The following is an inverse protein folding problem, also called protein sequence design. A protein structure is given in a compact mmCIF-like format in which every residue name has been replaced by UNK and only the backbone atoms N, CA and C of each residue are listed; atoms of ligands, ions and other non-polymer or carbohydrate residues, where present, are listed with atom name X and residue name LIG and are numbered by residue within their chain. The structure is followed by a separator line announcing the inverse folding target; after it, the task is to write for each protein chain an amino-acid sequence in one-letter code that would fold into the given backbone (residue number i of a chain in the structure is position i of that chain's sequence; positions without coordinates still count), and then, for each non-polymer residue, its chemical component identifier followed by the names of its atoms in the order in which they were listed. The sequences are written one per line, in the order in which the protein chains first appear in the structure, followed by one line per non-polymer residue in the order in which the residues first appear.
data_IF_070466879916
#
_entry.id   IF_070466879916
#
_cell.length_a   1.000
_cell.length_b   1.000
_cell.length_c   1.000
_cell.angle_alpha   90.00
_cell.angle_beta   90.00
_cell.angle_gamma   90.00
#
_symmetry.space_group_name_H-M   'P 1'
#
loop_
_entity.id
_entity.type
_entity.pdbx_description
1 polymer ?
#
# COMPACT_ATOMS: atom_id res chain seq x y z
N UNK A 1 5.04 -9.21 -22.76
CA UNK A 1 4.21 -8.94 -21.40
C UNK A 1 5.30 -7.42 -20.92
N UNK A 2 4.45 -6.40 -20.82
CA UNK A 2 5.33 -5.19 -20.27
C UNK A 2 5.54 -5.58 -18.80
N UNK A 3 6.64 -5.02 -18.58
CA UNK A 3 7.25 -5.30 -16.99
C UNK A 3 6.36 -4.04 -16.01
N UNK A 4 5.84 -5.03 -14.99
CA UNK A 4 4.93 -3.91 -14.19
C UNK A 4 6.02 -2.71 -13.80
N UNK A 5 5.31 -1.69 -13.81
CA UNK A 5 6.25 -0.27 -12.94
C UNK A 5 6.76 -0.60 -11.21
N UNK A 6 7.85 -0.06 -11.16
CA UNK A 6 8.69 -0.33 -9.88
C UNK A 6 7.84 0.97 -9.43
N UNK A 7 7.83 1.09 -7.93
CA UNK A 7 7.99 1.80 -6.83
C UNK A 7 8.57 3.20 -7.60
N UNK A 8 9.45 3.62 -7.40
CA UNK A 8 10.28 4.44 -7.83
C UNK A 8 9.80 5.59 -9.43
N UNK A 9 9.54 4.54 -10.04
CA UNK A 9 8.69 4.69 -11.57
C UNK A 9 7.75 5.30 -11.66
N UNK A 10 6.77 4.99 -10.26
CA UNK A 10 5.11 5.50 -10.14
C UNK A 10 5.70 6.85 -8.85
N UNK A 11 6.27 7.28 -8.33
CA UNK A 11 6.79 8.22 -7.32
C UNK A 11 7.33 9.60 -8.65
N UNK A 12 8.48 9.27 -8.90
CA UNK A 12 8.81 9.82 -10.07
C UNK A 12 7.51 10.52 -11.16
N UNK A 13 7.04 9.70 -11.45
CA UNK A 13 5.37 10.45 -12.27
C UNK A 13 4.74 10.55 -11.35
N UNK A 14 4.29 10.87 -10.27
CA UNK A 14 3.37 11.54 -9.62
C UNK A 14 4.39 12.73 -9.29
N UNK A 15 5.78 12.62 -8.89
CA UNK A 15 6.55 14.00 -8.98
C UNK A 15 6.15 14.65 -10.44
N UNK A 16 6.03 14.29 -11.19
CA UNK A 16 5.92 14.87 -12.76
C UNK A 16 4.28 15.39 -12.90
N UNK A 17 3.70 14.95 -12.50
CA UNK A 17 2.07 15.28 -12.49
C UNK A 17 2.40 16.43 -11.73
N UNK A 18 2.83 16.27 -10.23
CA UNK A 18 2.01 17.20 -9.34
C UNK A 18 3.36 18.57 -9.51
N UNK A 19 3.90 18.52 -11.00
CA UNK A 19 4.62 19.89 -11.33
C UNK A 19 3.41 20.54 -12.71
N UNK A 20 2.69 19.97 -12.85
CA UNK A 20 1.29 20.13 -13.76
C UNK A 20 0.19 21.57 -13.04
N UNK A 21 0.20 22.94 -13.57
CA UNK A 21 -0.43 23.41 -12.64
C UNK A 21 -1.72 22.71 -13.31
N UNK A 22 -2.76 22.66 -12.02
CA UNK A 22 -4.00 21.70 -12.23
C UNK A 22 -5.19 22.46 -12.98
N UNK A 23 -5.15 23.63 -13.10
CA UNK A 23 -6.41 23.95 -13.94
C UNK A 23 -5.81 23.79 -16.00
N UNK A 24 -4.67 23.57 -16.19
CA UNK A 24 -4.38 22.70 -17.17
C UNK A 24 -4.60 21.25 -17.77
N UNK A 25 -4.35 21.00 -16.23
CA UNK A 25 -4.66 19.40 -16.14
C UNK A 25 -6.06 18.83 -16.13
N UNK A 26 -6.83 20.05 -16.09
CA UNK A 26 -8.35 19.87 -16.17
C UNK A 26 -8.70 20.39 -17.63
N UNK A 27 -8.22 20.69 -18.27
CA UNK A 27 -8.39 21.55 -19.62
C UNK A 27 -7.99 20.26 -20.66
N UNK A 28 -7.44 19.70 -20.02
CA UNK A 28 -6.67 18.30 -21.34
C UNK A 28 -7.40 16.85 -20.81
N UNK A 29 -7.84 17.01 -19.39
CA UNK A 29 -8.32 15.90 -19.19
C UNK A 29 -9.79 16.05 -18.36
N UNK A 30 -10.66 15.93 -18.56
CA UNK A 30 -11.85 16.38 -17.32
C UNK A 30 -11.75 15.39 -15.92
N UNK A 31 -11.20 14.46 -15.98
CA UNK A 31 -11.19 13.18 -14.53
C UNK A 31 -9.45 13.61 -14.44
N UNK A 32 -8.78 14.60 -14.21
CA UNK A 32 -7.67 14.96 -14.25
C UNK A 32 -7.61 14.93 -12.51
N UNK A 33 -8.49 15.36 -11.36
CA UNK A 33 -8.44 15.55 -10.06
C UNK A 33 -8.50 13.75 -10.02
N UNK A 34 -9.22 13.32 -10.55
CA UNK A 34 -9.48 11.75 -10.50
C UNK A 34 -8.45 10.81 -10.72
N UNK A 35 -8.21 11.05 -12.03
CA UNK A 35 -6.97 9.96 -12.22
C UNK A 35 -5.34 10.60 -11.56
N UNK A 36 -5.46 12.11 -10.86
CA UNK A 36 -4.41 12.18 -9.93
C UNK A 36 -4.56 11.43 -8.50
N UNK A 37 -5.71 11.17 -7.97
CA UNK A 37 -5.91 10.54 -6.36
C UNK A 37 -6.06 8.97 -7.10
N UNK A 38 -6.17 8.22 -8.18
CA UNK A 38 -6.95 7.06 -8.33
C UNK A 38 -5.20 6.87 -8.44
N UNK A 39 -4.08 7.55 -8.92
CA UNK A 39 -2.61 7.49 -9.23
C UNK A 39 -1.73 7.39 -7.49
N UNK A 40 -2.31 8.39 -6.76
CA UNK A 40 -1.77 8.44 -5.37
C UNK A 40 -2.30 7.48 -4.91
N UNK A 41 -3.33 6.34 -5.14
CA UNK A 41 -4.09 5.36 -4.37
C UNK A 41 -3.05 3.97 -4.48
N UNK A 42 -2.98 4.32 -6.19
CA UNK A 42 -1.96 2.80 -6.43
C UNK A 42 -0.54 2.85 -5.59
N UNK A 43 -0.14 4.33 -5.56
CA UNK A 43 1.52 4.30 -5.50
C UNK A 43 1.49 3.89 -3.73
N UNK A 44 0.59 4.00 -2.81
CA UNK A 44 -0.01 3.58 -1.49
C UNK A 44 -0.08 2.34 -1.46
N UNK A 45 -0.90 1.74 -2.21
CA UNK A 45 -1.21 -0.08 -2.54
C UNK A 45 0.42 -0.61 -2.82
N UNK A 46 0.72 0.69 -3.39
CA UNK A 46 2.40 -0.34 -3.77
C UNK A 46 2.89 -0.58 -2.84
N UNK A 47 3.64 0.76 -2.28
CA UNK A 47 4.37 0.53 -0.84
C UNK A 47 3.44 -0.04 0.13
N UNK A 48 2.16 -0.02 0.36
CA UNK A 48 1.73 -1.34 1.13
C UNK A 48 2.35 -2.78 0.83
N UNK A 49 1.90 -2.92 0.04
CA UNK A 49 2.54 -4.41 -0.51
C UNK A 49 3.93 -4.77 -0.40
N UNK A 50 5.14 -4.08 -0.52
CA UNK A 50 6.40 -3.92 -0.66
C UNK A 50 6.64 -4.18 0.73
N UNK A 51 5.94 -3.45 1.64
CA UNK A 51 6.11 -3.76 3.10
C UNK A 51 5.49 -5.51 3.59
N UNK A 52 4.29 -5.75 3.29
CA UNK A 52 3.54 -6.67 2.99
C UNK A 52 4.54 -8.28 3.07
N UNK A 53 5.23 -7.80 1.52
CA UNK A 53 5.86 -8.82 0.44
C UNK A 53 7.15 -9.70 1.99
N UNK A 54 7.84 -8.11 2.07
CA UNK A 54 9.19 -7.99 2.89
C UNK A 54 8.85 -8.59 4.38
N UNK A 55 7.59 -8.26 5.54
CA UNK A 55 6.88 -8.95 6.10
C UNK A 55 6.44 -10.86 5.94
N UNK A 56 6.25 -11.22 4.98
CA UNK A 56 5.86 -12.44 4.97
C UNK A 56 7.99 -13.33 4.48
N UNK A 57 8.44 -12.91 4.04
CA UNK A 57 9.59 -12.74 3.78
C UNK A 57 10.23 -13.59 5.68
N UNK A 58 9.77 -12.20 6.09
CA UNK A 58 10.50 -12.46 8.15
C UNK A 58 9.65 -13.80 8.69
N UNK A 59 8.26 -13.57 8.09
CA UNK A 59 7.70 -15.20 8.57
C UNK A 59 7.73 -16.10 8.31
N UNK A 60 8.42 -16.12 7.14
CA UNK A 60 8.75 -17.78 6.93
C UNK A 60 10.40 -18.37 7.04
N UNK A 61 11.06 -17.18 7.74
CA UNK A 61 12.04 -16.88 8.16
C UNK A 61 12.06 -17.14 9.75
N UNK A 62 11.22 -17.37 10.32
CA UNK A 62 10.62 -16.91 11.74
C UNK A 62 11.72 -15.96 12.43
N UNK A 63 11.29 -14.90 11.92
CA UNK A 63 11.95 -13.72 12.32
C UNK A 63 11.47 -12.56 12.65
N UNK A 64 10.42 -13.24 14.04
CA UNK A 64 9.36 -12.60 14.19
C UNK A 64 9.59 -11.21 15.15
N UNK A 65 10.72 -10.64 15.11
CA UNK A 65 10.63 -9.15 15.90
C UNK A 65 10.53 -8.22 14.07
N UNK A 66 11.39 -8.73 13.29
CA UNK A 66 11.12 -7.77 11.49
C UNK A 66 9.95 -7.94 11.25
N UNK A 67 9.70 -9.01 11.49
CA UNK A 67 8.03 -9.46 10.81
C UNK A 67 6.96 -7.99 11.55
N UNK A 68 6.91 -7.95 12.72
CA UNK A 68 5.97 -7.06 13.78
C UNK A 68 6.43 -5.85 13.32
N UNK A 69 8.04 -5.61 13.24
CA UNK A 69 8.07 -4.30 12.99
C UNK A 69 7.78 -3.56 11.50
N UNK A 70 7.61 -4.71 10.83
CA UNK A 70 6.87 -4.34 9.20
C UNK A 70 5.77 -4.14 9.42
N UNK A 71 4.62 -5.07 9.91
CA UNK A 71 3.49 -5.52 9.38
C UNK A 71 2.77 -3.84 10.48
N UNK A 72 3.33 -3.83 11.82
CA UNK A 72 3.23 -2.44 12.74
C UNK A 72 3.62 -1.34 11.60
N UNK A 73 4.26 -1.16 10.60
CA UNK A 73 4.85 0.29 9.73
C UNK A 73 3.82 -0.08 8.58
N UNK A 74 3.29 -0.72 8.02
CA UNK A 74 1.92 -1.17 6.86
C UNK A 74 0.74 -0.70 7.93
N UNK A 75 0.09 -1.26 9.13
CA UNK A 75 -1.03 -1.10 10.13
C UNK A 75 -0.61 1.15 10.28
N UNK A 76 0.51 1.33 10.74
CA UNK A 76 0.57 2.76 10.66
C UNK A 76 0.43 3.58 9.34
N UNK A 77 0.76 3.21 8.05
CA UNK A 77 0.76 3.86 6.99
C UNK A 77 -0.57 3.77 6.43
N UNK A 78 -1.14 2.48 6.37
CA UNK A 78 -2.90 2.49 6.16
C UNK A 78 -3.53 3.37 6.82
N UNK A 79 -3.53 3.65 8.66
CA UNK A 79 -4.00 4.59 8.99
C UNK A 79 -4.02 5.78 8.80
N UNK A 80 -2.40 6.28 8.46
CA UNK A 80 -2.30 7.70 8.41
C UNK A 80 -2.70 7.64 6.86
N UNK A 81 -3.29 6.61 5.84
CA UNK A 81 -3.77 7.28 4.66
C UNK A 81 -5.06 6.84 4.22
N UNK A 82 -5.68 6.76 5.66
CA UNK A 82 -6.94 6.48 5.37
C UNK A 82 -7.79 5.73 4.68
N UNK A 83 -7.02 4.71 4.23
CA UNK A 83 -7.20 3.63 3.57
C UNK A 83 -8.49 2.34 3.95
N UNK A 84 -9.46 2.45 3.22
CA UNK A 84 -10.86 1.66 4.34
C UNK A 84 -10.19 0.13 3.71
N UNK A 85 -10.85 -0.86 4.50
CA UNK A 85 -10.91 -2.40 4.06
C UNK A 85 -11.95 -2.54 2.53
N UNK A 86 -12.70 -1.39 2.20
CA UNK A 86 -13.19 -1.64 0.43
C UNK A 86 -11.79 -1.18 -0.09
N UNK A 87 -10.97 -0.25 -0.05
CA UNK A 87 -9.69 0.29 -0.65
C UNK A 87 -8.84 -1.20 -0.63
N UNK A 88 -8.93 -1.36 0.41
CA UNK A 88 -7.53 -3.03 0.68
C UNK A 88 -8.40 -4.18 -0.43
N UNK A 89 -9.39 -4.30 -0.05
CA UNK A 89 -10.22 -4.98 -1.11
C UNK A 89 -10.08 -5.03 -2.63
N UNK A 90 -10.25 -3.73 -2.95
CA UNK A 90 -9.60 -3.40 -4.45
C UNK A 90 -8.16 -3.52 -4.87
N UNK A 91 -7.16 -3.35 -3.90
CA UNK A 91 -5.96 -3.70 -4.03
C UNK A 91 -4.90 -4.24 -4.35
N UNK A 92 -6.10 -5.78 -4.66
CA UNK A 92 -5.41 -7.12 -4.77
C UNK A 92 -4.43 -7.26 -4.04
N UNK A 93 -3.98 -6.56 -2.97
CA UNK A 93 -3.04 -7.12 -1.80
C UNK A 93 -3.26 -8.40 -1.21
N UNK A 94 -2.63 -9.30 -1.07
CA UNK A 94 -2.38 -10.54 -0.03
C UNK A 94 -2.03 -10.14 1.14
N UNK A 95 -2.65 -11.01 1.81
CA UNK A 95 -2.14 -11.53 3.39
C UNK A 95 -1.40 -12.27 3.46
N UNK A 96 -0.09 -12.37 2.93
CA UNK A 96 0.77 -13.80 3.35
C UNK A 96 0.46 -14.65 4.50
N UNK A 97 0.01 -14.53 5.53
CA UNK A 97 -0.32 -15.74 6.33
C UNK A 97 -1.41 -16.85 6.15
N UNK A 98 -2.78 -16.10 4.90
CA UNK A 98 -4.03 -16.54 4.99
C UNK A 98 -3.84 -17.41 3.59
N UNK A 99 -3.30 -16.05 2.96
CA UNK A 99 -3.81 -16.26 1.15
C UNK A 99 -4.48 -15.66 0.68
N UNK A 100 -5.52 -15.10 1.88
CA UNK A 100 -6.58 -14.19 1.76
C UNK A 100 -6.59 -12.73 1.43
N UNK A 101 -7.55 -11.93 0.43
CA UNK A 101 -7.03 -10.33 0.34
C UNK A 101 -6.91 -9.66 1.55
N UNK A 102 -5.76 -9.04 2.13
CA UNK A 102 -5.37 -8.15 3.22
C UNK A 102 -6.69 -7.36 3.51
N UNK A 103 -6.99 -7.39 5.36
CA UNK A 103 -7.75 -6.62 5.92
C UNK A 103 -6.75 -6.02 6.62
N UNK A 104 -7.41 -4.58 7.59
CA UNK A 104 -6.84 -4.36 8.76
C UNK A 104 -6.33 -5.21 9.70
N UNK A 105 -7.74 -5.81 9.86
CA UNK A 105 -8.24 -6.81 10.85
C UNK A 105 -6.99 -8.32 10.74
N UNK A 106 -6.64 -8.48 9.78
CA UNK A 106 -5.94 -9.26 9.71
C UNK A 106 -4.29 -8.85 10.33
N UNK A 107 -4.24 -7.98 9.74
CA UNK A 107 -3.15 -7.00 10.32
C UNK A 107 -3.00 -7.15 11.12
N UNK A 108 -4.02 -6.46 12.25
CA UNK A 108 -4.34 -6.46 13.58
C UNK A 108 -4.17 -7.65 14.41
N UNK A 109 -4.65 -8.54 14.04
CA UNK A 109 -4.54 -10.17 14.43
C UNK A 109 -2.97 -10.69 14.68
N UNK A 110 -2.38 -10.59 13.27
CA UNK A 110 -1.41 -11.12 13.39
C UNK A 110 -0.28 -10.50 14.09
N UNK A 111 -0.43 -9.08 14.14
CA UNK A 111 0.55 -8.02 15.06
C UNK A 111 0.08 -8.66 16.65
N UNK A 112 -0.92 -8.88 17.10
CA UNK A 112 -1.53 -9.51 18.13
C UNK A 112 -1.07 -10.99 18.49
N UNK A 113 -1.03 -11.63 17.79
CA UNK A 113 -0.35 -12.60 17.90
C UNK A 113 1.00 -13.00 17.68
N UNK A 114 2.17 -11.61 17.32
CA UNK A 114 3.55 -11.46 17.65
C UNK A 114 3.56 -10.44 19.23
N UNK A 115 2.53 -10.37 19.93
CA UNK A 115 2.65 -9.61 20.80
C UNK A 115 2.07 -8.22 21.42
N UNK A 116 1.67 -7.60 19.83
CA UNK A 116 1.14 -6.22 20.56
C UNK A 116 -0.19 -6.12 20.94
N UNK A 117 -0.21 -5.35 22.05
CA UNK A 117 -1.17 -5.27 22.67
C UNK A 117 -2.46 -4.13 22.32
N UNK A 118 -2.15 -3.37 21.36
CA UNK A 118 -3.08 -2.17 21.17
C UNK A 118 -2.74 -0.90 21.44
#
# INVERSE_FOLDING_TARGET
MMPEPTLETLENTLADINQIDPAKGRSIMTTYDKFTDDFRQVIKFKQIGLIMEKAGQYYFNKKEILEMNLLFTAYCKIKASNLSNEDLKASTLDDYTSGNTLTLEGIEQRLMALGWMG
#
